data_IF_866365708124
#
_entry.id   IF_866365708124
#
_cell.length_a   1.000
_cell.length_b   1.000
_cell.length_c   1.000
_cell.angle_alpha   90.00
_cell.angle_beta   90.00
_cell.angle_gamma   90.00
#
_symmetry.space_group_name_H-M   'P 1'
#
loop_
_entity.id
_entity.type
_entity.pdbx_description
1 polymer ?
#
# COMPACT_ATOMS: atom_id res chain seq x y z
N UNK A 1 -12.82 -26.96 -21.12
CA UNK A 1 -12.44 -27.68 -19.74
C UNK A 1 -12.43 -28.86 -19.53
N UNK A 2 -11.57 -29.79 -19.12
CA UNK A 2 -10.69 -31.01 -18.64
C UNK A 2 -11.61 -31.49 -17.64
N UNK A 3 -12.96 -32.43 -17.78
CA UNK A 3 -13.52 -32.73 -16.54
C UNK A 3 -12.46 -33.63 -15.31
N UNK A 4 -12.61 -32.88 -14.42
CA UNK A 4 -11.85 -33.48 -12.73
C UNK A 4 -11.85 -34.81 -12.74
N UNK A 5 -10.83 -35.62 -11.89
CA UNK A 5 -11.03 -37.21 -11.69
C UNK A 5 -12.40 -37.83 -11.13
N UNK A 6 -13.19 -36.67 -10.24
CA UNK A 6 -14.51 -36.98 -9.73
C UNK A 6 -15.37 -37.25 -10.88
N UNK A 7 -15.42 -35.89 -11.63
CA UNK A 7 -16.36 -36.39 -13.04
C UNK A 7 -16.01 -37.67 -13.99
N UNK A 8 -15.01 -37.74 -14.05
CA UNK A 8 -14.56 -38.74 -14.96
C UNK A 8 -15.49 -40.37 -14.27
N UNK A 9 -14.94 -40.68 -12.74
CA UNK A 9 -15.65 -42.00 -12.16
C UNK A 9 -16.84 -41.95 -12.20
N UNK A 10 -17.90 -40.38 -11.86
CA UNK A 10 -19.31 -40.58 -11.97
C UNK A 10 -19.61 -41.15 -13.41
N UNK A 11 -19.03 -40.52 -14.36
CA UNK A 11 -19.32 -40.95 -16.01
C UNK A 11 -18.91 -42.42 -15.86
N UNK A 12 -18.45 -42.82 -15.41
CA UNK A 12 -17.83 -44.49 -15.43
C UNK A 12 -18.78 -45.18 -14.64
N UNK A 13 -19.43 -44.83 -13.77
CA UNK A 13 -20.39 -45.12 -13.05
C UNK A 13 -21.58 -45.49 -13.53
N UNK A 14 -21.95 -43.82 -14.64
CA UNK A 14 -23.43 -44.26 -15.23
C UNK A 14 -23.13 -45.19 -16.33
N UNK A 15 -22.13 -45.25 -17.03
CA UNK A 15 -21.80 -45.94 -18.02
C UNK A 15 -22.10 -47.62 -18.08
N UNK A 16 -21.21 -47.91 -16.35
CA UNK A 16 -21.46 -49.19 -16.20
C UNK A 16 -22.48 -49.44 -15.69
N UNK A 17 -23.41 -48.77 -14.88
CA UNK A 17 -24.76 -49.13 -14.75
C UNK A 17 -25.64 -48.74 -16.16
N UNK A 18 -25.54 -48.26 -17.23
CA UNK A 18 -26.31 -48.45 -18.38
C UNK A 18 -25.83 -50.00 -19.33
N UNK A 19 -24.55 -50.02 -19.39
CA UNK A 19 -23.59 -51.54 -19.60
C UNK A 19 -24.65 -52.93 -18.88
N UNK A 20 -24.49 -52.35 -17.63
CA UNK A 20 -25.46 -53.77 -16.70
C UNK A 20 -26.78 -53.92 -17.02
N UNK A 21 -27.76 -52.93 -17.26
CA UNK A 21 -29.04 -52.67 -17.71
C UNK A 21 -29.27 -53.39 -19.38
N UNK A 22 -28.27 -52.42 -19.60
CA UNK A 22 -28.67 -53.09 -21.36
C UNK A 22 -27.93 -55.03 -21.04
N UNK A 23 -27.02 -55.29 -20.83
CA UNK A 23 -26.94 -56.93 -20.64
C UNK A 23 -27.44 -57.57 -20.07
N UNK A 24 -28.59 -57.24 -18.63
CA UNK A 24 -29.27 -58.03 -18.31
C UNK A 24 -30.95 -57.85 -19.04
N UNK A 25 -31.06 -56.90 -20.14
CA UNK A 25 -32.14 -56.59 -21.23
C UNK A 25 -31.98 -57.64 -22.14
N UNK A 26 -30.73 -57.65 -22.69
CA UNK A 26 -30.67 -58.88 -23.55
C UNK A 26 -30.57 -60.44 -23.18
N UNK A 27 -30.27 -60.59 -21.82
CA UNK A 27 -30.23 -61.62 -21.03
C UNK A 27 -32.14 -62.31 -20.88
N UNK A 28 -32.60 -61.25 -20.45
CA UNK A 28 -34.13 -61.45 -20.50
C UNK A 28 -34.49 -61.89 -21.50
N UNK A 29 -34.35 -61.01 -22.34
CA UNK A 29 -35.12 -61.20 -23.86
C UNK A 29 -34.93 -62.96 -24.50
N UNK A 30 -33.73 -63.05 -24.18
CA UNK A 30 -33.19 -64.70 -24.70
C UNK A 30 -33.58 -65.58 -23.68
N UNK A 31 -34.17 -65.10 -22.57
CA UNK A 31 -34.30 -66.37 -21.88
C UNK A 31 -35.97 -67.06 -21.74
N UNK A 32 -36.30 -66.48 -22.57
CA UNK A 32 -38.04 -66.90 -23.21
C UNK A 32 -39.11 -66.63 -22.10
N UNK A 33 -39.07 -65.99 -20.72
CA UNK A 33 -39.60 -66.47 -20.44
C UNK A 33 -41.18 -65.29 -20.27
N UNK A 34 -42.31 -65.53 -19.74
CA UNK A 34 -43.34 -64.94 -20.47
C UNK A 34 -43.65 -63.81 -19.66
N UNK A 35 -42.18 -63.02 -19.63
CA UNK A 35 -42.43 -61.65 -19.11
C UNK A 35 -43.23 -60.59 -19.84
N UNK A 36 -43.89 -59.71 -19.22
CA UNK A 36 -44.71 -58.70 -19.95
C UNK A 36 -43.64 -57.72 -20.74
N UNK A 37 -43.59 -57.68 -21.74
CA UNK A 37 -42.33 -57.06 -22.47
C UNK A 37 -42.68 -55.35 -22.15
N UNK A 38 -44.03 -55.32 -22.00
CA UNK A 38 -44.35 -53.42 -22.16
C UNK A 38 -44.09 -53.10 -21.00
N UNK A 39 -44.22 -53.66 -19.82
CA UNK A 39 -43.76 -53.52 -18.20
C UNK A 39 -42.73 -53.31 -18.22
N UNK A 40 -41.72 -54.62 -18.41
CA UNK A 40 -40.35 -54.37 -18.03
C UNK A 40 -39.70 -53.47 -19.40
N UNK A 41 -40.56 -52.75 -20.26
CA UNK A 41 -39.50 -52.03 -20.73
C UNK A 41 -40.34 -50.24 -20.99
N UNK A 42 -41.31 -50.27 -20.13
CA UNK A 42 -41.57 -49.18 -19.19
C UNK A 42 -40.53 -48.75 -18.05
N UNK A 43 -40.43 -49.94 -17.36
CA UNK A 43 -39.93 -50.20 -16.17
C UNK A 43 -38.13 -49.43 -16.34
N UNK A 44 -37.49 -49.90 -17.82
CA UNK A 44 -36.18 -49.86 -17.90
C UNK A 44 -36.19 -48.25 -18.14
N UNK A 45 -37.08 -47.70 -19.34
CA UNK A 45 -37.09 -45.92 -19.86
C UNK A 45 -37.15 -45.46 -18.48
N UNK A 46 -38.19 -45.97 -17.26
CA UNK A 46 -38.50 -44.52 -16.12
C UNK A 46 -37.07 -44.81 -15.07
N UNK A 47 -36.56 -45.85 -15.08
CA UNK A 47 -35.10 -45.65 -15.00
C UNK A 47 -34.08 -44.69 -15.40
N UNK A 48 -33.89 -45.41 -16.60
CA UNK A 48 -32.85 -43.64 -17.63
C UNK A 48 -33.24 -42.57 -17.10
N UNK A 49 -34.64 -42.12 -17.25
CA UNK A 49 -35.56 -41.18 -17.10
C UNK A 49 -35.03 -40.91 -16.08
N UNK A 50 -35.06 -41.34 -14.77
CA UNK A 50 -34.62 -40.86 -13.36
C UNK A 50 -33.20 -40.83 -13.30
N UNK A 51 -32.01 -41.28 -13.48
CA UNK A 51 -30.52 -41.38 -13.81
C UNK A 51 -30.56 -40.24 -14.59
N UNK A 52 -31.10 -39.91 -15.88
CA UNK A 52 -30.80 -38.53 -16.43
C UNK A 52 -31.35 -37.79 -15.59
N UNK A 53 -32.59 -37.32 -14.69
CA UNK A 53 -32.87 -36.82 -13.12
C UNK A 53 -31.42 -36.55 -12.64
N UNK A 54 -31.62 -37.55 -12.03
CA UNK A 54 -30.42 -37.81 -10.86
C UNK A 54 -29.10 -36.49 -11.09
N UNK A 55 -28.47 -36.99 -12.51
CA UNK A 55 -27.34 -36.35 -13.39
C UNK A 55 -27.61 -34.81 -13.30
N UNK A 56 -28.80 -34.14 -13.95
CA UNK A 56 -29.31 -32.72 -13.83
C UNK A 56 -29.26 -32.74 -12.59
N UNK A 57 -29.55 -32.75 -11.59
CA UNK A 57 -29.41 -33.03 -10.33
C UNK A 57 -28.02 -32.58 -9.64
N UNK A 58 -27.44 -33.58 -10.04
CA UNK A 58 -26.10 -33.55 -9.27
C UNK A 58 -25.13 -32.50 -9.74
N UNK A 59 -25.06 -32.37 -11.14
CA UNK A 59 -24.64 -30.85 -12.05
C UNK A 59 -25.07 -29.68 -10.98
N UNK A 60 -26.33 -29.42 -11.11
CA UNK A 60 -27.08 -28.40 -10.81
C UNK A 60 -26.58 -28.20 -9.12
N UNK A 61 -26.30 -29.40 -8.35
CA UNK A 61 -25.90 -29.06 -7.11
C UNK A 61 -24.12 -28.65 -6.63
N UNK A 62 -23.37 -29.44 -8.17
CA UNK A 62 -21.91 -29.44 -7.70
C UNK A 62 -21.85 -27.67 -8.21
N UNK A 63 -22.99 -27.40 -9.36
CA UNK A 63 -22.45 -25.85 -10.19
C UNK A 63 -23.30 -25.05 -8.58
N UNK A 64 -23.89 -25.11 -7.79
CA UNK A 64 -24.61 -24.73 -6.73
C UNK A 64 -23.48 -24.13 -5.24
N UNK A 65 -22.74 -25.53 -5.35
CA UNK A 65 -21.83 -25.80 -4.07
C UNK A 65 -20.50 -25.44 -5.00
N UNK A 66 -20.20 -25.07 -6.02
CA UNK A 66 -18.84 -24.48 -6.68
C UNK A 66 -18.80 -22.77 -6.68
N UNK A 67 -20.03 -22.43 -7.18
CA UNK A 67 -20.00 -21.13 -6.59
C UNK A 67 -20.45 -20.37 -5.51
N UNK A 68 -21.08 -21.05 -4.40
CA UNK A 68 -21.34 -20.89 -3.11
C UNK A 68 -19.71 -20.93 -2.66
N UNK A 69 -18.79 -21.74 -2.58
CA UNK A 69 -17.53 -21.80 -2.17
C UNK A 69 -16.85 -20.77 -2.73
N UNK A 70 -16.66 -20.70 -3.76
CA UNK A 70 -16.22 -19.30 -4.43
C UNK A 70 -16.68 -17.69 -4.14
N UNK A 71 -17.87 -17.81 -3.81
CA UNK A 71 -18.95 -16.58 -3.23
C UNK A 71 -19.18 -16.59 -1.54
N UNK A 72 -19.05 -17.59 -0.79
CA UNK A 72 -18.50 -17.31 0.97
C UNK A 72 -17.48 -15.82 1.22
N UNK A 73 -18.30 -15.50 2.19
CA UNK A 73 -17.52 -14.19 3.13
C UNK A 73 -17.68 -14.39 3.96
N UNK A 74 -17.87 -15.15 5.07
CA UNK A 74 -18.00 -15.45 6.39
C UNK A 74 -16.77 -15.05 6.87
N UNK A 75 -16.08 -14.08 7.72
CA UNK A 75 -15.32 -13.50 8.20
C UNK A 75 -14.02 -12.61 7.22
N UNK A 76 -15.11 -11.44 5.75
CA UNK A 76 -13.99 -10.70 5.39
C UNK A 76 -13.28 -9.76 6.34
N UNK A 77 -12.13 -9.50 5.41
CA UNK A 77 -10.78 -9.11 6.64
C UNK A 77 -11.30 -7.56 6.18
N UNK A 78 -11.79 -7.13 4.74
CA UNK A 78 -11.83 -5.94 4.26
C UNK A 78 -12.53 -5.19 5.28
N UNK A 79 -13.62 -5.56 5.86
CA UNK A 79 -14.84 -4.93 6.69
C UNK A 79 -14.46 -5.32 8.31
N UNK A 80 -13.20 -5.97 8.51
CA UNK A 80 -12.62 -5.87 9.67
C UNK A 80 -12.48 -4.70 10.27
N UNK A 81 -12.97 -3.59 11.14
CA UNK A 81 -12.68 -2.47 11.75
C UNK A 81 -12.21 -2.62 13.09
N UNK A 82 -11.64 -3.94 13.36
CA UNK A 82 -10.50 -3.70 14.54
C UNK A 82 -9.20 -4.68 13.63
N UNK A 83 -8.79 -4.27 12.18
CA UNK A 83 -8.13 -4.68 11.71
C UNK A 83 -6.53 -4.02 12.38
N UNK A 84 -5.20 -4.32 12.12
CA UNK A 84 -4.17 -3.47 12.77
C UNK A 84 -2.56 -4.67 11.87
N UNK A 85 -1.83 -3.77 10.99
CA UNK A 85 -0.76 -4.39 10.57
C UNK A 85 0.31 -4.48 11.62
N UNK A 86 0.21 -6.00 11.67
CA UNK A 86 2.17 -6.65 12.65
C UNK A 86 3.38 -5.86 12.25
N UNK A 87 3.25 -5.01 11.92
CA UNK A 87 5.23 -4.50 12.20
C UNK A 87 5.91 -5.54 12.60
N UNK A 88 5.94 -5.95 13.66
CA UNK A 88 7.02 -7.12 13.97
C UNK A 88 7.07 -8.01 12.86
N UNK A 89 5.78 -9.03 12.78
CA UNK A 89 5.72 -9.64 11.47
C UNK A 89 5.91 -9.50 10.09
N UNK A 90 6.26 -8.60 9.28
CA UNK A 90 6.69 -7.88 8.31
C UNK A 90 8.26 -8.13 8.43
N UNK A 91 8.92 -7.05 9.54
CA UNK A 91 10.21 -7.56 9.83
C UNK A 91 11.09 -8.44 10.12
N UNK A 92 10.11 -9.31 10.60
CA UNK A 92 10.78 -10.86 10.78
C UNK A 92 10.54 -11.70 9.87
N UNK A 93 9.65 -11.25 8.13
CA UNK A 93 9.45 -12.38 7.04
C UNK A 93 10.52 -11.41 6.07
N UNK A 94 10.72 -9.81 5.77
CA UNK A 94 11.75 -9.37 5.10
C UNK A 94 13.00 -8.82 5.56
N UNK A 95 13.91 -9.95 5.49
CA UNK A 95 14.98 -9.56 6.28
C UNK A 95 16.20 -9.33 5.05
N UNK A 96 15.85 -8.68 4.20
CA UNK A 96 16.93 -8.99 2.74
C UNK A 96 17.95 -7.78 3.62
N UNK A 97 19.70 -7.73 2.82
CA UNK A 97 20.25 -6.72 3.27
C UNK A 97 20.89 -6.26 2.55
N UNK A 98 19.70 -6.04 1.32
CA UNK A 98 19.96 -5.28 0.39
C UNK A 98 18.65 -4.52 -0.17
N UNK A 99 18.29 -3.72 -1.42
CA UNK A 99 17.45 -3.28 -1.79
C UNK A 99 16.83 -4.31 -3.32
N UNK A 100 17.68 -4.73 -3.35
CA UNK A 100 17.33 -6.00 -4.54
C UNK A 100 16.49 -7.29 -4.44
N UNK A 101 17.24 -7.44 -3.30
CA UNK A 101 16.66 -8.59 -2.40
C UNK A 101 15.19 -8.22 -2.20
N UNK A 102 15.12 -6.87 -1.48
CA UNK A 102 13.98 -6.80 -0.64
C UNK A 102 13.08 -6.52 -1.40
N UNK A 103 13.20 -6.35 -2.88
CA UNK A 103 12.34 -5.59 -4.01
C UNK A 103 11.93 -7.54 -4.45
N UNK A 104 12.67 -8.49 -4.81
CA UNK A 104 12.56 -9.55 -5.67
C UNK A 104 11.68 -10.42 -4.28
N UNK A 105 11.77 -10.32 -2.45
CA UNK A 105 10.97 -10.83 -1.44
C UNK A 105 9.66 -10.62 -1.59
N UNK A 106 9.11 -8.91 -1.55
CA UNK A 106 8.38 -8.29 -1.64
C UNK A 106 7.13 -8.61 -2.55
N UNK A 107 7.86 -8.54 -4.00
CA UNK A 107 7.02 -8.62 -4.89
C UNK A 107 6.88 -10.21 -5.09
N UNK A 108 7.66 -10.47 -4.75
CA UNK A 108 7.64 -12.82 -5.00
C UNK A 108 6.68 -13.15 -4.11
N UNK A 109 6.30 -12.79 -2.97
CA UNK A 109 5.31 -12.40 -1.82
C UNK A 109 3.61 -12.47 -1.93
N UNK A 110 4.06 -11.84 -2.97
CA UNK A 110 2.55 -10.97 -3.40
C UNK A 110 2.14 -11.88 -4.62
N UNK A 111 3.01 -11.68 -5.43
CA UNK A 111 2.56 -13.38 -6.95
C UNK A 111 2.55 -14.11 -6.82
N UNK A 112 2.96 -14.86 -5.55
CA UNK A 112 2.82 -16.11 -5.09
C UNK A 112 1.19 -16.32 -4.09
N UNK A 113 0.69 -15.18 -3.34
CA UNK A 113 -0.39 -15.14 -2.93
C UNK A 113 -1.82 -14.55 -4.41
N UNK A 114 -1.47 -13.71 -4.87
CA UNK A 114 -2.50 -13.71 -6.14
C UNK A 114 -2.34 -14.81 -7.17
N UNK A 115 -1.57 -15.76 -7.11
CA UNK A 115 -1.11 -16.62 -8.14
C UNK A 115 -1.95 -18.35 -7.46
N UNK A 116 -1.63 -18.20 -6.48
CA UNK A 116 -2.14 -19.60 -5.54
C UNK A 116 -2.78 -19.32 -4.51
N UNK A 117 -2.87 -18.22 -3.51
CA UNK A 117 -3.86 -18.32 -2.71
C UNK A 117 -5.19 -17.39 -2.84
N UNK A 118 -5.94 -16.63 -3.93
CA UNK A 118 -6.70 -16.00 -4.32
C UNK A 118 -7.76 -16.95 -4.58
N UNK A 119 -7.97 -17.97 -4.35
CA UNK A 119 -9.09 -18.83 -5.39
C UNK A 119 -10.17 -18.14 -5.28
N UNK A 120 -10.89 -17.85 -3.61
CA UNK A 120 -12.07 -17.35 -3.67
C UNK A 120 -12.07 -15.87 -3.43
N UNK A 121 -13.43 -15.09 -3.36
CA UNK A 121 -13.32 -14.00 -2.86
C UNK A 121 -12.89 -13.75 -1.54
N UNK A 122 -12.67 -14.30 -0.52
CA UNK A 122 -12.06 -14.33 0.71
C UNK A 122 -10.68 -14.14 0.33
N UNK A 123 -10.36 -14.86 0.52
CA UNK A 123 -8.80 -15.78 -0.57
C UNK A 123 -8.08 -14.05 -0.95
N UNK A 124 -8.86 -13.73 -2.06
CA UNK A 124 -8.55 -12.73 -2.48
C UNK A 124 -8.88 -11.65 -1.82
N UNK A 125 -10.02 -11.17 -0.60
CA UNK A 125 -9.76 -9.76 0.11
C UNK A 125 -8.13 -10.34 0.97
N UNK A 126 -8.21 -11.17 1.21
CA UNK A 126 -7.14 -11.70 2.44
C UNK A 126 -6.26 -10.75 1.67
N UNK A 127 -5.90 -11.87 0.35
CA UNK A 127 -4.69 -11.27 -0.63
C UNK A 127 -4.43 -9.64 -0.87
N UNK A 128 -5.26 -8.96 -0.74
CA UNK A 128 -5.78 -7.45 -0.95
C UNK A 128 -5.33 -6.69 0.01
N UNK A 129 -5.88 -7.16 1.14
CA UNK A 129 -5.68 -6.85 2.56
C UNK A 129 -3.93 -6.73 2.41
N UNK A 130 -3.25 -8.00 2.79
CA UNK A 130 -1.65 -8.13 2.40
C UNK A 130 -1.34 -7.46 1.77
N UNK A 131 -1.51 -6.79 0.55
CA UNK A 131 -0.99 -5.85 -0.89
C UNK A 131 -0.67 -4.35 0.37
N UNK A 132 -1.84 -4.35 1.13
CA UNK A 132 -2.32 -2.80 1.42
C UNK A 132 -1.02 -3.04 2.89
N UNK A 133 -1.26 -3.73 3.33
CA UNK A 133 -0.03 -3.91 4.70
C UNK A 133 1.08 -3.87 3.98
N UNK A 134 1.34 -4.31 2.74
CA UNK A 134 3.03 -4.08 2.04
C UNK A 134 2.98 -2.64 1.61
N UNK A 135 2.49 -1.71 1.66
CA UNK A 135 2.25 -0.47 0.67
C UNK A 135 3.63 0.25 1.28
N UNK A 136 3.81 0.33 2.78
CA UNK A 136 4.49 0.90 3.79
C UNK A 136 5.98 0.63 3.26
N UNK A 137 6.00 -0.68 2.77
CA UNK A 137 7.21 -1.19 2.94
C UNK A 137 7.96 -0.77 1.50
N UNK A 138 7.10 -0.48 0.00
CA UNK A 138 7.75 -0.34 -1.13
C UNK A 138 8.34 1.15 -0.97
N UNK A 139 8.34 2.09 -0.20
CA UNK A 139 9.25 3.28 0.09
C UNK A 139 10.63 2.85 -0.17
N UNK A 140 11.14 1.84 0.92
CA UNK A 140 12.64 1.41 1.12
C UNK A 140 13.03 0.42 0.28
N UNK A 141 12.24 0.36 -1.32
CA UNK A 141 12.95 0.26 -2.76
C UNK A 141 12.70 1.22 -3.78
N UNK A 142 11.50 1.90 -3.63
CA UNK A 142 11.87 3.08 -4.86
C UNK A 142 12.56 4.26 -4.47
N UNK A 143 12.90 4.59 -2.72
CA UNK A 143 13.66 5.32 -2.30
C UNK A 143 15.29 4.79 -2.22
N UNK A 144 15.40 4.19 -2.94
CA UNK A 144 16.86 3.69 -2.42
C UNK A 144 17.92 4.30 -3.64
N UNK A 145 18.88 4.24 -3.24
CA UNK A 145 20.24 4.97 -4.22
C UNK A 145 20.17 3.86 -5.44
N UNK A 146 20.08 2.59 -4.82
CA UNK A 146 20.43 1.83 -5.84
C UNK A 146 19.24 1.36 -6.88
N UNK A 147 18.10 2.04 -6.88
CA UNK A 147 16.75 1.42 -7.29
C UNK A 147 17.10 1.09 -9.00
N UNK A 148 16.89 0.07 -9.79
CA UNK A 148 16.18 0.01 -11.17
C UNK A 148 14.63 0.53 -11.12
N UNK A 149 14.18 1.61 -11.21
CA UNK A 149 12.91 1.95 -11.55
C UNK A 149 12.02 1.60 -12.48
N UNK A 150 12.72 1.12 -13.85
CA UNK A 150 12.35 0.52 -15.28
C UNK A 150 11.88 -0.64 -14.42
N UNK A 151 12.61 -1.94 -14.22
CA UNK A 151 12.22 -3.12 -13.31
C UNK A 151 11.10 -2.85 -12.16
N UNK A 152 11.10 -2.36 -11.59
CA UNK A 152 10.22 -2.28 -10.50
C UNK A 152 8.74 -1.55 -10.88
N UNK A 153 8.89 -0.27 -12.22
CA UNK A 153 7.14 -0.04 -12.63
C UNK A 153 7.34 -1.46 -13.33
N UNK A 154 7.93 -2.06 -14.23
CA UNK A 154 7.67 -2.95 -15.05
C UNK A 154 6.61 -4.24 -13.83
N UNK A 155 7.42 -4.53 -12.67
CA UNK A 155 6.91 -5.88 -12.02
C UNK A 155 5.81 -5.26 -11.15
N UNK A 156 6.03 -3.69 -11.01
CA UNK A 156 3.94 -3.56 -10.03
C UNK A 156 3.33 -3.55 -11.36
N UNK A 157 3.20 -2.78 -12.25
CA UNK A 157 1.97 -2.83 -13.19
C UNK A 157 2.08 -4.20 -13.61
N UNK A 158 3.09 -5.33 -13.71
CA UNK A 158 2.27 -6.95 -13.65
C UNK A 158 1.42 -6.96 -12.69
N UNK A 159 1.75 -6.99 -11.27
CA UNK A 159 1.01 -7.15 -10.37
C UNK A 159 -0.50 -6.28 -10.69
N UNK A 160 -0.41 -5.37 -10.81
CA UNK A 160 -1.46 -4.59 -10.89
C UNK A 160 -2.55 -5.21 -12.32
N UNK A 161 -1.96 -6.04 -13.50
CA UNK A 161 -2.42 -6.53 -14.10
C UNK A 161 -3.39 -8.02 -13.78
N UNK A 162 -2.31 -8.91 -12.72
CA UNK A 162 -3.08 -9.79 -12.43
C UNK A 162 -4.22 -9.72 -11.01
N UNK A 163 -4.02 -9.13 -10.33
CA UNK A 163 -5.06 -8.47 -9.64
C UNK A 163 -6.42 -7.97 -10.31
N UNK A 164 -5.95 -7.02 -10.94
CA UNK A 164 -7.49 -6.75 -12.03
C UNK A 164 -8.24 -8.25 -12.98
N UNK A 165 -6.98 -8.95 -13.05
CA UNK A 165 -8.00 -10.43 -13.71
C UNK A 165 -8.51 -11.17 -12.77
N UNK A 166 -8.00 -11.38 -11.55
CA UNK A 166 -7.92 -11.69 -10.39
C UNK A 166 -9.84 -10.96 -10.04
N UNK A 167 -9.95 -9.97 -9.83
CA UNK A 167 -11.54 -9.42 -9.87
C UNK A 167 -12.15 -9.60 -10.57
N UNK A 168 -11.96 -9.22 -12.19
CA UNK A 168 -12.64 -9.80 -12.83
C UNK A 168 -13.63 -11.01 -12.87
N UNK A 169 -13.12 -12.24 -12.43
CA UNK A 169 -13.21 -13.41 -12.58
C UNK A 169 -14.20 -13.40 -11.16
N UNK A 170 -13.99 -12.67 -10.33
CA UNK A 170 -14.82 -12.91 -9.12
C UNK A 170 -16.36 -11.93 -9.33
N UNK A 171 -15.83 -11.02 -9.20
CA UNK A 171 -16.89 -9.83 -9.61
C UNK A 171 -18.26 -10.11 -10.35
N UNK A 172 -18.04 -11.20 -10.95
CA UNK A 172 -18.89 -12.03 -12.25
C UNK A 172 -19.62 -12.76 -10.82
N UNK A 173 -19.16 -13.05 -10.07
CA UNK A 173 -19.17 -14.79 -9.29
C UNK A 173 -19.98 -14.06 -7.90
N UNK A 174 -20.02 -13.00 -7.61
CA UNK A 174 -20.05 -11.92 -6.01
C UNK A 174 -20.21 -10.60 -5.85
N UNK A 175 -21.66 -10.55 -6.36
CA UNK A 175 -21.74 -9.31 -6.21
C UNK A 175 -22.00 -8.01 -4.56
N UNK A 176 -21.81 -8.98 -3.54
CA UNK A 176 -21.53 -8.36 -2.47
C UNK A 176 -20.36 -7.59 -1.93
N UNK A 177 -19.46 -8.65 -2.05
CA UNK A 177 -17.54 -8.39 -2.15
C UNK A 177 -17.20 -7.40 -2.97
N UNK A 178 -17.64 -7.55 -4.30
CA UNK A 178 -17.13 -6.81 -5.47
C UNK A 178 -17.29 -5.16 -5.22
N UNK A 179 -18.12 -4.24 -4.44
CA UNK A 179 -17.56 -3.12 -3.90
C UNK A 179 -16.07 -2.69 -3.06
N UNK A 180 -15.99 -3.40 -2.08
CA UNK A 180 -14.74 -3.67 -1.18
C UNK A 180 -13.71 -3.85 -2.05
N UNK A 181 -13.85 -4.57 -2.63
CA UNK A 181 -12.97 -5.55 -3.81
C UNK A 181 -12.49 -4.95 -4.68
N UNK A 182 -13.39 -3.90 -5.36
CA UNK A 182 -13.16 -2.92 -6.35
C UNK A 182 -12.34 -1.79 -5.51
N UNK A 183 -12.83 -1.27 -4.55
CA UNK A 183 -12.66 -0.10 -3.70
C UNK A 183 -10.97 -0.35 -3.64
N UNK A 184 -10.41 -1.36 -2.84
CA UNK A 184 -9.11 -2.27 -2.33
C UNK A 184 -7.91 -2.15 -3.73
N UNK A 185 -8.52 -2.75 -4.93
CA UNK A 185 -7.49 -2.48 -5.88
C UNK A 185 -7.62 -0.66 -6.55
N UNK A 186 -8.51 -0.32 -6.86
CA UNK A 186 -8.61 1.33 -6.99
C UNK A 186 -7.15 1.69 -6.27
N UNK A 187 -7.91 1.36 -4.35
CA UNK A 187 -6.98 2.28 -3.93
C UNK A 187 -5.57 2.03 -4.17
N UNK A 188 -5.03 0.50 -4.24
CA UNK A 188 -3.50 0.44 -4.89
C UNK A 188 -3.10 0.30 -6.03
N UNK A 189 -3.55 1.19 -6.83
CA UNK A 189 -3.61 1.57 -8.22
C UNK A 189 -3.46 3.12 -8.20
N UNK A 190 -4.46 3.87 -7.26
CA UNK A 190 -4.35 5.14 -7.03
C UNK A 190 -2.34 5.43 -6.24
N UNK A 191 -2.10 4.65 -5.01
CA UNK A 191 -1.08 4.55 -4.91
C UNK A 191 -0.04 4.42 -5.59
N UNK A 192 0.16 3.39 -6.51
CA UNK A 192 1.09 3.25 -7.54
C UNK A 192 1.27 4.00 -8.21
N UNK A 193 0.01 4.84 -9.02
CA UNK A 193 -0.15 5.75 -9.48
C UNK A 193 0.95 7.21 -9.05
N UNK A 194 0.19 7.50 -8.28
CA UNK A 194 1.16 8.61 -7.22
C UNK A 194 2.36 8.50 -6.92
N UNK A 195 3.12 6.87 -7.05
CA UNK A 195 4.49 7.08 -6.68
C UNK A 195 4.98 6.87 -7.94
N UNK A 196 4.70 6.85 -9.14
CA UNK A 196 5.04 7.09 -10.78
C UNK A 196 4.99 8.46 -10.69
N UNK A 197 3.57 9.41 -10.60
CA UNK A 197 3.89 10.83 -10.34
C UNK A 197 5.04 11.78 -9.86
N UNK A 198 5.37 11.36 -8.61
CA UNK A 198 6.08 11.64 -7.72
C UNK A 198 7.79 11.28 -8.54
N UNK A 199 7.77 10.13 -9.18
CA UNK A 199 9.09 9.81 -10.29
C UNK A 199 9.30 10.58 -11.08
N UNK A 200 8.10 10.86 -12.08
CA UNK A 200 7.76 11.59 -13.27
C UNK A 200 8.12 13.16 -13.00
N UNK A 201 7.51 13.86 -11.83
CA UNK A 201 7.38 14.88 -11.91
C UNK A 201 5.97 15.76 -12.22
N UNK A 202 4.89 15.08 -12.64
CA UNK A 202 4.00 15.43 -13.60
C UNK A 202 2.86 15.13 -12.42
N UNK A 203 2.07 16.63 -12.07
CA UNK A 203 1.14 16.37 -10.92
C UNK A 203 -0.34 17.25 -11.95
N UNK A 204 -0.05 17.40 -13.54
CA UNK A 204 -0.97 17.79 -13.99
C UNK A 204 -2.21 16.86 -13.79
N UNK A 205 -1.83 15.38 -13.79
CA UNK A 205 -2.69 14.36 -14.27
C UNK A 205 -3.70 14.43 -13.08
N UNK A 206 -5.42 13.70 -13.60
CA UNK A 206 -6.16 13.42 -12.82
C UNK A 206 -5.63 12.33 -11.64
N UNK A 207 -5.70 12.13 -10.31
CA UNK A 207 -4.92 11.01 -9.46
C UNK A 207 -6.20 9.95 -9.22
N UNK A 208 -6.05 9.01 -9.76
CA UNK A 208 -7.00 7.38 -9.66
C UNK A 208 -7.18 7.67 -8.24
N UNK A 209 -6.26 8.21 -7.18
CA UNK A 209 -7.03 7.99 -5.84
C UNK A 209 -8.43 8.50 -5.67
N UNK A 210 -8.88 9.70 -6.22
CA UNK A 210 -9.90 10.49 -6.18
C UNK A 210 -11.23 9.64 -7.12
N UNK A 211 -11.18 8.61 -7.19
CA UNK A 211 -12.16 7.80 -7.87
C UNK A 211 -12.29 6.22 -7.10
N UNK A 212 -11.71 6.28 -6.09
CA UNK A 212 -11.65 6.04 -4.94
C UNK A 212 -12.90 6.33 -3.77
N UNK A 213 -13.93 5.45 -3.69
CA UNK A 213 -14.92 5.92 -2.90
C UNK A 213 -14.94 5.36 -1.47
N UNK A 214 -14.08 6.29 -0.67
CA UNK A 214 -13.10 6.17 0.34
C UNK A 214 -14.09 5.87 1.56
N UNK A 215 -15.52 6.21 1.78
CA UNK A 215 -15.74 6.36 2.97
C UNK A 215 -16.88 5.01 3.03
N UNK A 216 -16.63 3.81 2.12
CA UNK A 216 -17.20 2.72 2.36
C UNK A 216 -15.92 1.60 2.79
N UNK A 217 -14.68 2.04 2.73
CA UNK A 217 -13.81 1.66 3.19
C UNK A 217 -13.71 1.34 5.01
N UNK A 218 -14.35 0.17 5.49
CA UNK A 218 -14.34 -0.03 6.50
C UNK A 218 -13.30 -0.61 7.80
N UNK A 219 -11.92 -1.09 7.01
CA UNK A 219 -10.95 -1.47 7.73
C UNK A 219 -9.91 -0.54 7.70
N UNK A 220 -9.43 0.07 9.32
CA UNK A 220 -8.79 1.03 9.41
C UNK A 220 -7.45 1.42 8.85
N UNK A 221 -6.89 -0.12 8.47
CA UNK A 221 -5.26 0.50 7.46
C UNK A 221 -5.48 0.65 6.36
N UNK A 222 -6.90 0.47 5.48
CA UNK A 222 -7.13 0.75 4.33
C UNK A 222 -7.75 2.16 4.16
N UNK A 223 -8.35 2.60 5.11
CA UNK A 223 -8.70 3.82 5.31
C UNK A 223 -7.68 4.88 5.40
N UNK A 224 -6.92 4.34 6.50
CA UNK A 224 -5.18 5.32 6.73
C UNK A 224 -4.35 5.13 5.57
N UNK A 225 -4.56 4.36 4.83
CA UNK A 225 -3.64 4.07 3.98
C UNK A 225 -3.95 5.39 2.50
N UNK A 226 -5.76 5.31 2.14
CA UNK A 226 -6.58 5.82 1.48
C UNK A 226 -6.46 7.57 2.08
N UNK A 227 -6.73 8.15 2.73
CA UNK A 227 -6.76 9.17 3.53
C UNK A 227 -4.75 9.76 3.58
N UNK A 228 -4.18 9.19 3.91
CA UNK A 228 -2.70 9.33 3.84
C UNK A 228 -2.25 9.88 2.61
N UNK A 229 -2.90 8.81 1.81
CA UNK A 229 -1.86 9.23 0.36
C UNK A 229 -2.84 10.24 -0.63
N UNK A 230 -3.87 10.58 -0.29
CA UNK A 230 -5.26 11.03 -1.07
C UNK A 230 -4.47 12.62 -0.30
N UNK A 231 -3.94 12.99 1.05
CA UNK A 231 -3.17 14.15 1.41
C UNK A 231 -1.71 14.10 0.67
N UNK A 232 -1.20 13.53 0.63
CA UNK A 232 0.20 13.48 -0.25
C UNK A 232 0.29 13.70 -1.40
N UNK A 233 -1.25 13.61 -2.56
CA UNK A 233 -1.50 13.95 -3.91
C UNK A 233 -2.11 15.43 -3.97
N UNK A 234 -2.70 15.97 -2.92
CA UNK A 234 -3.04 17.20 -2.53
C UNK A 234 -1.73 18.29 -2.29
N UNK A 235 -0.92 17.70 -1.14
CA UNK A 235 0.28 18.10 -0.97
C UNK A 235 1.40 18.35 -1.84
N UNK A 236 1.32 17.54 -2.79
CA UNK A 236 2.33 17.91 -4.18
C UNK A 236 1.51 18.61 -5.07
N UNK A 237 0.56 18.58 -4.98
CA UNK A 237 -0.02 19.23 -6.32
C UNK A 237 -0.17 21.15 -6.10
N UNK A 238 -0.05 21.61 -4.28
CA UNK A 238 0.08 22.70 -4.01
C UNK A 238 1.63 22.98 -3.89
N UNK A 239 2.47 22.25 -3.86
CA UNK A 239 3.89 22.29 -3.69
C UNK A 239 4.58 22.34 -4.99
N UNK A 240 3.99 22.05 -6.34
CA UNK A 240 4.22 22.02 -7.63
C UNK A 240 3.10 23.60 -7.97
N UNK A 241 2.13 23.76 -7.33
CA UNK A 241 1.66 25.12 -8.05
C UNK A 241 2.75 25.89 -7.52
N UNK A 242 3.27 26.07 -6.13
CA UNK A 242 4.10 27.35 -5.99
C UNK A 242 5.07 26.98 -6.69
N UNK A 243 6.00 25.99 -7.06
CA UNK A 243 7.39 26.18 -8.11
C UNK A 243 6.88 26.79 -9.22
N UNK A 244 5.57 26.52 -9.90
CA UNK A 244 5.51 26.92 -11.28
C UNK A 244 4.70 28.49 -11.26
N UNK A 245 4.37 29.23 -9.98
CA UNK A 245 4.12 30.55 -9.52
C UNK A 245 5.17 31.28 -9.17
N UNK A 246 6.20 30.55 -8.80
CA UNK A 246 7.66 30.98 -8.44
C UNK A 246 8.72 30.89 -9.31
N UNK A 247 8.50 29.91 -10.33
CA UNK A 247 9.71 29.40 -11.26
C UNK A 247 10.57 29.18 -10.75
N UNK A 248 10.35 28.70 -10.01
CA UNK A 248 11.71 27.77 -9.29
C UNK A 248 12.39 26.35 -9.87
N UNK A 249 11.71 25.81 -10.93
CA UNK A 249 12.02 24.82 -11.86
C UNK A 249 11.59 23.59 -10.70
N UNK A 250 12.89 22.25 -10.93
CA UNK A 250 12.88 21.34 -10.11
C UNK A 250 14.02 21.37 -8.65
N UNK A 251 13.62 22.81 -7.84
CA UNK A 251 13.61 23.04 -6.74
C UNK A 251 13.15 22.27 -5.65
N UNK A 252 13.43 21.56 -4.63
CA UNK A 252 13.11 21.03 -3.45
C UNK A 252 12.63 22.13 -2.67
N UNK A 253 11.34 22.25 -2.00
CA UNK A 253 11.16 23.44 -1.35
C UNK A 253 11.18 22.89 -0.28
N UNK A 254 11.54 21.86 0.08
CA UNK A 254 11.85 21.83 1.82
C UNK A 254 13.30 21.57 2.27
N UNK A 255 14.35 21.78 0.87
CA UNK A 255 15.47 21.70 1.43
C UNK A 255 15.84 23.16 1.92
N UNK A 256 17.15 22.97 2.45
CA UNK A 256 17.48 24.34 3.04
C UNK A 256 17.07 26.00 1.99
N UNK A 257 17.51 25.38 1.18
CA UNK A 257 17.71 26.19 -0.02
C UNK A 257 16.40 27.18 -0.48
N UNK A 258 15.36 25.85 -0.58
CA UNK A 258 14.20 26.20 -1.20
C UNK A 258 13.13 26.62 0.26
N UNK A 259 13.50 26.64 1.80
CA UNK A 259 12.65 27.25 2.69
C UNK A 259 13.36 28.93 2.40
N UNK A 260 14.37 28.74 2.32
CA UNK A 260 14.73 30.36 2.40
C UNK A 260 14.50 30.98 1.19
N UNK A 261 14.57 30.29 -0.03
CA UNK A 261 13.78 30.60 -1.40
C UNK A 261 11.95 30.87 -0.98
N UNK A 262 11.50 30.21 -0.30
CA UNK A 262 9.91 30.15 -0.50
C UNK A 262 9.43 31.71 0.79
N UNK A 263 10.50 31.45 1.82
CA UNK A 263 10.34 31.99 2.82
C UNK A 263 10.74 33.62 2.43
N UNK A 264 11.45 34.05 1.42
CA UNK A 264 11.30 35.65 0.61
C UNK A 264 10.92 35.87 -0.27
N UNK A 265 10.10 34.90 -0.62
CA UNK A 265 9.64 35.23 -2.16
C UNK A 265 7.96 34.86 -2.21
N UNK A 266 7.64 34.57 -1.16
CA UNK A 266 5.88 34.60 -0.93
C UNK A 266 4.93 35.38 -1.68
N UNK A 267 5.78 36.46 -1.11
CA UNK A 267 4.89 37.70 -1.58
C UNK A 267 4.85 38.10 -3.12
N UNK A 268 5.73 37.12 -3.92
CA UNK A 268 5.66 37.17 -5.37
C UNK A 268 4.69 36.21 -5.69
N UNK A 269 4.04 35.07 -5.28
CA UNK A 269 2.74 34.35 -5.51
C UNK A 269 2.03 35.05 -6.22
N UNK A 270 1.14 35.13 -7.24
CA UNK A 270 -0.28 35.37 -7.79
C UNK A 270 -1.33 35.32 -7.31
N UNK A 271 -1.97 36.18 -6.44
CA UNK A 271 -3.08 36.09 -5.51
C UNK A 271 -4.02 34.59 -6.09
N UNK A 272 -4.65 34.40 -7.32
CA UNK A 272 -5.16 33.65 -7.84
C UNK A 272 -4.10 31.96 -7.60
N UNK A 273 -3.38 31.57 -7.72
CA UNK A 273 -1.87 30.72 -7.33
C UNK A 273 -2.26 30.73 -5.82
N UNK A 274 -2.15 31.93 -5.13
CA UNK A 274 -2.03 31.87 -3.90
C UNK A 274 -2.94 31.15 -2.75
N UNK A 275 -4.43 31.05 -3.65
CA UNK A 275 -5.73 30.73 -3.37
C UNK A 275 -5.99 28.95 -3.32
N UNK A 276 -5.38 28.98 -4.51
CA UNK A 276 -5.23 27.52 -4.74
C UNK A 276 -4.14 26.60 -4.33
N UNK A 277 -2.92 27.41 -3.78
CA UNK A 277 -1.98 27.02 -3.12
C UNK A 277 -2.71 26.82 -1.59
N UNK A 278 -2.81 27.52 -0.93
CA UNK A 278 -4.18 27.43 0.13
C UNK A 278 -4.85 26.33 0.09
N UNK A 279 -6.43 25.87 -0.88
CA UNK A 279 -6.90 25.46 -1.29
C UNK A 279 -6.26 23.88 -1.25
N UNK A 280 -5.84 23.40 -2.24
CA UNK A 280 -4.76 22.28 -1.75
C UNK A 280 -4.05 21.93 -0.60
N UNK A 281 -3.36 22.84 -0.05
CA UNK A 281 -2.55 22.39 1.32
C UNK A 281 -3.78 21.86 2.71
N UNK A 282 -4.55 22.93 2.56
CA UNK A 282 -5.54 22.65 3.84
C UNK A 282 -6.61 21.48 2.86
N UNK A 283 -6.90 21.08 2.17
CA UNK A 283 -7.39 19.75 1.55
C UNK A 283 -6.44 18.65 2.22
N UNK A 284 -5.06 18.77 1.62
CA UNK A 284 -4.48 18.08 2.15
C UNK A 284 -4.02 17.94 3.90
N UNK A 285 -4.26 18.61 4.84
CA UNK A 285 -4.31 18.40 6.10
C UNK A 285 -5.49 17.75 6.25
N UNK A 286 -6.64 18.38 5.90
CA UNK A 286 -8.22 17.85 6.19
C UNK A 286 -8.31 16.05 6.06
N UNK A 287 -7.41 15.81 5.00
CA UNK A 287 -7.36 14.28 4.88
C UNK A 287 -6.18 13.54 5.57
N UNK A 288 -5.06 14.45 6.30
CA UNK A 288 -4.21 13.80 7.36
C UNK A 288 -4.87 13.67 8.50
N UNK A 289 -5.87 14.50 8.76
CA UNK A 289 -6.34 14.50 10.51
C UNK A 289 -7.43 13.38 10.33
N UNK A 290 -8.05 12.87 9.10
CA UNK A 290 -8.99 11.96 8.64
C UNK A 290 -8.01 10.25 8.88
N UNK A 291 -7.09 10.74 8.57
CA UNK A 291 -5.57 9.82 8.65
C UNK A 291 -5.22 9.07 9.41
N UNK A 292 -5.04 10.10 10.72
CA UNK A 292 -4.69 9.66 11.81
C UNK A 292 -5.66 9.34 12.64
N UNK A 293 -7.39 9.51 12.35
CA UNK A 293 -8.22 9.50 13.18
C UNK A 293 -8.57 7.71 12.75
N UNK A 294 -8.37 7.24 11.71
CA UNK A 294 -8.48 5.89 11.18
C UNK A 294 -6.98 5.02 11.95
N UNK A 295 -6.17 5.54 11.91
CA UNK A 295 -4.75 4.74 12.42
C UNK A 295 -4.80 4.49 13.84
N UNK A 296 -5.42 5.39 14.75
CA UNK A 296 -5.48 4.92 15.86
C UNK A 296 -4.01 5.32 16.72
N UNK A 297 -3.50 4.10 17.61
CA UNK A 297 -2.43 4.46 18.11
C UNK A 297 -1.11 3.61 17.13
N UNK A 298 -1.00 3.95 16.07
CA UNK A 298 -0.37 2.53 15.22
C UNK A 298 1.35 3.50 15.24
N UNK A 299 1.97 3.27 15.74
CA UNK A 299 3.63 4.18 16.10
C UNK A 299 4.08 4.52 14.58
N UNK A 300 3.65 3.59 13.48
CA UNK A 300 4.64 3.43 11.99
C UNK A 300 3.43 4.26 11.33
N UNK A 301 1.82 4.49 11.50
CA UNK A 301 1.36 5.00 10.47
C UNK A 301 1.79 6.38 11.38
N UNK A 302 1.72 6.51 12.56
CA UNK A 302 1.90 8.19 13.42
C UNK A 302 2.72 8.78 12.67
N UNK A 303 4.02 8.19 12.66
CA UNK A 303 5.52 8.61 12.22
C UNK A 303 5.14 8.79 10.77
N UNK A 304 4.73 7.90 9.92
CA UNK A 304 4.77 8.84 8.62
C UNK A 304 3.47 9.83 8.21
N UNK A 305 2.33 10.34 9.01
CA UNK A 305 0.82 10.98 8.62
C UNK A 305 1.33 12.12 9.72
N UNK A 306 2.13 12.17 10.52
CA UNK A 306 2.72 13.70 11.71
C UNK A 306 3.82 14.08 10.28
N UNK A 307 4.56 13.27 9.75
CA UNK A 307 6.00 14.00 8.99
C UNK A 307 5.36 14.72 8.16
N UNK A 308 4.20 14.28 7.10
CA UNK A 308 3.65 14.51 6.26
C UNK A 308 2.63 16.06 6.78
N UNK A 309 1.98 15.77 7.03
CA UNK A 309 1.32 16.53 8.31
C UNK A 309 2.13 18.00 8.38
N UNK A 310 2.63 18.08 8.92
CA UNK A 310 4.03 18.70 10.16
C UNK A 310 4.65 19.59 8.79
N UNK A 311 5.27 19.01 7.37
CA UNK A 311 5.45 19.48 6.09
C UNK A 311 4.43 20.60 5.53
N UNK A 312 3.57 19.87 5.58
CA UNK A 312 2.16 20.92 5.03
C UNK A 312 1.71 21.75 5.59
N UNK A 313 1.64 21.70 7.22
CA UNK A 313 1.49 22.79 8.15
C UNK A 313 2.69 23.81 7.91
N UNK A 314 3.60 23.53 7.78
CA UNK A 314 4.99 24.48 7.58
C UNK A 314 4.80 25.89 6.06
N UNK A 315 4.74 25.01 5.24
CA UNK A 315 4.39 24.84 3.84
C UNK A 315 3.33 26.33 3.95
N UNK A 316 1.94 25.96 4.58
CA UNK A 316 0.62 26.28 4.72
C UNK A 316 0.99 27.69 5.28
N UNK A 317 1.59 27.59 6.50
CA UNK A 317 2.19 28.50 7.36
C UNK A 317 2.75 30.00 7.07
N UNK A 318 3.11 29.62 5.24
CA UNK A 318 4.14 30.90 4.96
C UNK A 318 3.00 31.81 4.05
N UNK A 319 1.37 31.21 4.08
CA UNK A 319 0.64 31.80 3.10
C UNK A 319 -0.54 32.21 4.57
N UNK A 320 -0.93 31.71 5.64
CA UNK A 320 -2.04 32.00 5.89
C UNK A 320 -1.40 31.31 7.61
N UNK A 321 -1.89 32.14 8.85
CA UNK A 321 -1.62 32.42 10.26
C UNK A 321 -2.02 31.54 10.66
N UNK A 322 -1.24 29.67 10.39
CA UNK A 322 -0.87 28.88 11.03
C UNK A 322 0.38 28.11 11.26
N UNK A 323 0.68 28.49 12.57
CA UNK A 323 2.25 27.75 12.97
C UNK A 323 2.47 26.93 13.70
N UNK A 324 1.80 25.95 13.90
CA UNK A 324 1.79 24.88 14.49
C UNK A 324 2.40 23.35 14.51
N UNK A 325 3.39 23.76 13.34
CA UNK A 325 4.19 22.62 12.48
C UNK A 325 5.15 21.78 13.71
N UNK A 326 5.69 22.64 14.00
CA UNK A 326 6.76 21.97 15.24
C UNK A 326 6.48 21.09 16.49
N UNK A 327 5.45 20.91 16.81
CA UNK A 327 4.63 19.68 17.88
C UNK A 327 4.99 18.86 17.15
N UNK A 328 3.98 19.23 15.70
CA UNK A 328 3.39 17.95 15.10
C UNK A 328 4.56 17.38 14.54
N UNK A 329 5.83 17.97 14.13
CA UNK A 329 6.80 17.63 13.53
C UNK A 329 7.66 16.77 14.75
N UNK A 330 7.70 16.69 15.95
CA UNK A 330 8.10 16.40 17.24
C UNK A 330 7.45 15.26 17.50
N UNK A 331 5.76 14.97 17.53
CA UNK A 331 5.54 13.73 17.39
C UNK A 331 6.08 12.77 16.40
N UNK A 332 5.80 13.10 14.66
CA UNK A 332 6.37 12.02 13.67
C UNK A 332 7.99 12.20 14.32
N UNK A 333 8.84 12.87 14.74
CA UNK A 333 10.57 12.19 15.04
C UNK A 333 10.06 10.97 16.69
N UNK A 334 8.99 11.33 17.17
CA UNK A 334 9.17 10.72 18.86
C UNK A 334 8.51 9.02 18.18
N UNK A 335 7.13 9.05 17.27
CA UNK A 335 7.07 7.75 16.76
C UNK A 335 7.78 7.13 15.95
N UNK A 336 8.48 7.39 15.15
CA UNK A 336 9.73 7.13 14.27
C UNK A 336 10.98 6.46 15.05
N UNK A 337 10.91 7.17 16.19
CA UNK A 337 12.43 7.01 17.21
C UNK A 337 11.66 5.53 17.99
N UNK A 338 10.42 5.69 18.62
CA UNK A 338 9.38 4.45 18.77
C UNK A 338 10.13 3.81 18.51
N UNK A 339 9.46 3.54 17.23
CA UNK A 339 9.44 2.08 15.89
C UNK A 339 10.99 1.74 16.12
N UNK A 340 11.93 2.67 15.58
CA UNK A 340 13.21 2.23 15.81
C UNK A 340 14.06 1.16 16.75
N UNK A 341 13.41 1.85 18.23
CA UNK A 341 13.53 1.09 19.05
C UNK A 341 12.92 -0.04 18.80
N UNK A 342 11.37 -0.56 18.88
CA UNK A 342 10.56 -1.64 18.46
C UNK A 342 11.54 -2.55 17.55
N UNK A 343 11.96 -2.03 16.48
CA UNK A 343 12.76 -2.39 15.27
C UNK A 343 13.56 -3.57 15.86
N UNK A 344 14.48 -3.16 16.60
CA UNK A 344 15.59 -3.62 17.49
C UNK A 344 15.61 -4.61 18.40
N UNK A 345 14.49 -4.28 18.97
CA UNK A 345 14.23 -5.74 19.78
C UNK A 345 13.81 -6.14 19.04
N UNK A 346 12.79 -6.48 17.77
CA UNK A 346 12.55 -7.53 17.02
C UNK A 346 13.36 -8.29 16.62
N UNK A 347 14.25 -7.78 15.85
CA UNK A 347 15.66 -7.91 15.18
C UNK A 347 16.97 -8.72 15.67
N UNK A 348 16.56 -8.21 17.05
CA UNK A 348 17.94 -9.00 18.01
C UNK A 348 18.62 -8.06 18.33
N UNK A 349 20.38 -8.48 18.72
CA UNK A 349 21.50 -7.36 19.12
C UNK A 349 22.69 -7.54 17.91
N UNK A 350 21.72 -7.39 16.71
CA UNK A 350 22.48 -7.18 15.74
C UNK A 350 23.32 -5.09 15.48
N UNK A 351 24.22 -5.53 15.05
CA UNK A 351 24.75 -3.53 14.79
C UNK A 351 23.36 -2.71 13.91
N UNK A 352 23.87 -1.64 14.09
CA UNK A 352 22.59 -0.81 13.65
C UNK A 352 22.73 -1.02 11.95
N UNK A 353 21.53 -1.40 11.30
CA UNK A 353 21.37 -1.51 10.15
C UNK A 353 21.77 -3.41 10.05
N UNK A 354 21.12 -3.85 10.43
CA UNK A 354 20.78 -5.25 10.10
C UNK A 354 20.54 -5.80 8.88
N UNK A 355 19.18 -4.76 8.79
CA UNK A 355 18.71 -5.12 7.08
C UNK A 355 18.52 -3.88 6.56
N UNK A 356 17.72 -3.97 5.54
CA UNK A 356 17.57 -2.77 4.23
C UNK A 356 16.52 -2.19 5.11
N UNK A 357 15.54 -3.00 4.91
CA UNK A 357 14.33 -2.24 5.82
C UNK A 357 14.45 -1.40 7.30
N UNK A 358 15.32 -1.99 8.14
CA UNK A 358 16.03 -0.92 9.57
C UNK A 358 16.70 0.02 8.93
N UNK A 359 17.78 -0.12 7.99
CA UNK A 359 18.12 0.99 7.53
C UNK A 359 17.03 2.65 6.64
N UNK A 360 16.16 1.68 6.27
CA UNK A 360 14.80 2.60 6.06
C UNK A 360 14.16 3.35 6.97
N UNK A 361 14.28 2.66 7.96
CA UNK A 361 13.30 3.08 9.46
C UNK A 361 14.08 4.28 9.66
N UNK A 362 15.70 3.66 10.05
CA UNK A 362 16.50 4.85 10.82
C UNK A 362 16.51 6.25 9.86
N UNK A 363 16.73 6.32 8.17
CA UNK A 363 16.87 6.78 7.43
C UNK A 363 15.44 7.93 7.49
N UNK A 364 14.36 7.73 7.87
CA UNK A 364 12.52 7.95 8.14
C UNK A 364 12.83 8.97 9.22
N UNK A 365 13.59 8.43 10.14
CA UNK A 365 13.72 9.39 11.59
C UNK A 365 14.92 10.55 11.20
N UNK A 366 15.69 10.14 10.74
CA UNK A 366 17.33 10.97 10.13
C UNK A 366 16.53 12.16 9.35
N UNK A 367 16.18 11.47 8.66
CA UNK A 367 15.20 12.92 7.15
C UNK A 367 14.14 13.50 8.17
N UNK A 368 13.47 13.07 9.26
CA UNK A 368 12.30 14.28 9.92
C UNK A 368 13.25 14.98 10.75
N UNK A 369 14.14 14.72 11.38
CA UNK A 369 14.86 15.79 12.57
C UNK A 369 15.41 16.73 11.18
N UNK A 370 16.21 16.00 10.43
CA UNK A 370 16.84 17.32 9.66
C UNK A 370 16.11 18.26 8.35
N UNK A 371 14.99 17.63 8.29
CA UNK A 371 13.42 18.72 8.04
C UNK A 371 13.18 19.32 9.07
N UNK A 372 12.83 19.13 10.16
CA UNK A 372 12.92 20.27 11.50
C UNK A 372 14.33 20.99 11.41
N UNK A 373 15.27 20.72 11.01
CA UNK A 373 16.49 21.92 11.45
C UNK A 373 16.20 22.68 9.76
N UNK A 374 16.00 22.07 8.55
CA UNK A 374 16.24 23.03 7.38
C UNK A 374 14.71 23.89 7.91
N UNK A 375 13.92 24.00 8.36
CA UNK A 375 12.72 24.81 8.56
C UNK A 375 13.04 25.93 9.66
N UNK A 376 13.66 25.05 10.82
CA UNK A 376 14.37 26.18 11.99
C UNK A 376 15.13 26.94 11.33
N UNK A 377 16.37 26.56 10.79
CA UNK A 377 17.80 27.19 9.54
C UNK A 377 17.13 28.16 9.07
N UNK A 378 16.34 27.76 8.08
CA UNK A 378 15.85 28.52 6.50
C UNK A 378 14.74 29.70 6.85
N UNK A 379 14.20 29.53 8.30
CA UNK A 379 12.98 30.80 8.61
C UNK A 379 13.85 32.13 8.89
N UNK A 380 15.06 31.57 9.50
CA UNK A 380 15.90 32.51 10.28
C UNK A 380 14.75 32.59 11.54
N UNK A 381 14.44 32.05 11.87
CA UNK A 381 13.24 32.37 12.99
C UNK A 381 13.73 32.48 14.49
N UNK A 382 15.23 32.76 14.99
CA UNK A 382 15.72 32.72 16.31
C UNK A 382 15.44 31.89 17.16
N UNK A 383 15.04 30.46 16.88
CA UNK A 383 14.73 29.44 17.75
C UNK A 383 15.48 28.48 17.99
N UNK A 384 15.97 28.06 19.02
CA UNK A 384 17.23 26.95 18.78
C UNK A 384 16.93 25.92 18.12
N UNK A 385 17.82 25.64 17.30
CA UNK A 385 17.94 24.29 16.29
C UNK A 385 18.15 23.32 17.36
N UNK A 386 17.42 22.38 17.93
CA UNK A 386 17.88 21.18 18.63
C UNK A 386 17.82 20.44 17.72
N UNK A 387 18.92 19.45 17.87
CA UNK A 387 19.53 18.09 17.30
C UNK A 387 19.93 17.26 18.32
N UNK A 388 19.08 15.88 18.18
CA UNK A 388 18.98 15.32 19.27
C UNK A 388 19.54 15.57 20.52
N UNK A 389 19.03 16.57 21.15
CA UNK A 389 18.99 17.03 22.83
C UNK A 389 20.51 18.27 22.74
N UNK A 390 21.04 18.40 21.45
CA UNK A 390 21.99 19.61 21.58
C UNK A 390 21.65 20.64 20.51
N UNK A 391 21.70 21.62 21.31
CA UNK A 391 21.62 23.39 20.48
C UNK A 391 22.79 22.76 19.26
N UNK A 392 22.29 23.27 18.06
CA UNK A 392 23.07 23.34 16.79
C UNK A 392 24.07 24.44 16.80
N UNK A 393 23.69 25.69 17.62
CA UNK A 393 24.62 27.09 18.17
C UNK A 393 26.16 26.64 18.69
N UNK A 394 26.04 25.05 19.82
CA UNK A 394 26.65 25.56 20.55
C UNK A 394 27.71 23.97 20.60
N UNK A 395 27.49 23.50 19.23
CA UNK A 395 28.21 21.91 18.67
C UNK A 395 29.77 22.24 18.03
N UNK A 396 30.42 21.83 17.73
CA UNK A 396 31.46 21.77 16.96
C UNK A 396 31.21 21.55 15.80
N UNK A 397 31.73 21.71 14.91
CA UNK A 397 31.52 20.63 13.31
C UNK A 397 32.12 19.48 13.49
N UNK A 398 33.03 18.93 13.96
CA UNK A 398 33.06 17.33 14.24
C UNK A 398 31.93 16.68 15.24
N UNK A 399 31.60 17.89 16.40
CA UNK A 399 30.42 17.35 17.10
C UNK A 399 29.03 17.27 16.57
N UNK A 400 29.03 17.96 15.67
CA UNK A 400 27.74 17.78 15.13
C UNK A 400 27.85 16.62 14.23
N UNK A 401 29.08 16.16 13.08
CA UNK A 401 29.09 15.36 12.59
C UNK A 401 28.70 14.18 12.98
N UNK A 402 29.46 13.86 14.51
CA UNK A 402 29.50 12.82 15.67
C UNK A 402 28.19 12.10 15.93
N UNK A 403 27.26 13.37 15.60
CA UNK A 403 25.46 12.91 15.74
C UNK A 403 24.63 12.35 14.72
N UNK A 404 25.27 12.64 13.51
CA UNK A 404 24.61 12.44 12.25
C UNK A 404 24.50 10.65 12.42
N UNK A 405 23.16 10.56 11.83
CA UNK A 405 22.71 8.73 11.17
C UNK A 405 23.32 8.80 10.12
N UNK A 406 24.68 7.98 9.58
CA UNK A 406 24.88 7.45 8.54
C UNK A 406 23.57 6.85 8.00
N UNK A 407 23.21 7.24 6.89
CA UNK A 407 22.43 6.50 5.59
C UNK A 407 22.52 6.50 3.92
N UNK A 408 23.64 6.13 3.99
CA UNK A 408 24.26 5.97 2.75
C UNK A 408 23.25 5.32 1.80
N UNK A 409 22.62 4.09 2.31
CA UNK A 409 21.30 3.99 1.40
C UNK A 409 20.69 4.53 0.44
N UNK A 410 20.19 5.56 1.29
CA UNK A 410 19.45 6.31 0.73
C UNK A 410 19.71 8.17 1.05
N UNK A 411 19.53 8.70 -0.70
CA UNK A 411 20.61 9.52 -1.19
C UNK A 411 20.06 11.17 -0.42
N UNK A 412 18.76 11.15 0.05
CA UNK A 412 18.35 12.48 0.02
C UNK A 412 19.02 12.60 1.78
N UNK A 413 19.21 12.06 2.38
CA UNK A 413 19.59 12.31 4.22
C UNK A 413 21.06 13.19 3.87
N UNK A 414 22.47 12.58 2.94
CA UNK A 414 23.44 12.51 2.67
C UNK A 414 23.20 14.23 2.18
N UNK A 415 22.50 14.13 1.45
CA UNK A 415 22.33 15.68 1.30
C UNK A 415 21.86 17.06 2.01
N UNK A 416 21.25 16.82 2.74
CA UNK A 416 20.89 17.52 3.75
C UNK A 416 21.68 17.43 4.81
N UNK A 417 22.43 16.61 5.23
CA UNK A 417 23.37 16.50 6.20
C UNK A 417 24.69 17.38 5.38
N UNK A 418 24.99 17.35 4.07
CA UNK A 418 25.74 18.10 3.13
C UNK A 418 25.33 19.76 3.38
N UNK A 419 24.20 19.98 3.38
CA UNK A 419 23.71 21.68 3.22
C UNK A 419 23.99 22.09 4.41
N UNK A 420 23.24 21.22 5.54
CA UNK A 420 23.31 22.05 6.64
C UNK A 420 24.64 22.00 7.47
N UNK A 421 25.72 21.04 7.37
CA UNK A 421 26.83 21.61 7.61
C UNK A 421 27.63 22.56 6.92
N UNK A 422 27.51 22.51 5.45
CA UNK A 422 28.05 23.90 5.17
C UNK A 422 27.32 25.00 5.57
N UNK A 423 26.22 25.22 5.52
CA UNK A 423 25.67 26.66 6.66
C UNK A 423 26.08 27.00 8.10
N UNK A 424 26.34 25.71 8.72
CA UNK A 424 27.35 26.26 10.10
C UNK A 424 28.03 26.48 9.93
N UNK A 425 28.97 26.32 9.17
CA UNK A 425 30.84 26.82 8.96
C UNK A 425 30.48 28.34 8.09
N UNK A 426 29.27 28.64 7.62
CA UNK A 426 29.49 30.05 7.39
C UNK A 426 28.68 31.04 8.56
N UNK A 427 28.19 30.81 9.29
CA UNK A 427 27.45 31.27 10.85
C UNK A 427 29.01 31.51 11.68
N UNK A 428 30.14 30.10 11.79
CA UNK A 428 30.91 30.39 12.19
C UNK A 428 32.43 31.17 11.83
N UNK A 429 31.83 31.63 10.38
CA UNK A 429 32.85 32.61 9.82
C UNK A 429 32.76 33.76 9.77
N UNK A 430 31.48 34.08 9.80
CA UNK A 430 30.76 35.63 9.49
C UNK A 430 31.59 36.65 11.07
N UNK A 431 31.74 37.36 11.07
CA UNK A 431 32.49 38.29 12.03
C UNK A 431 31.26 39.27 12.82
N UNK A 432 31.01 38.73 13.80
CA UNK A 432 30.07 40.03 14.02
C UNK A 432 30.62 41.29 14.32
#
# INVERSE_FOLDING_TARGET
MRPTRAQLIYMLVILLILAAAIIASVWIYQARQGIDLVSFTVSMVSFGISLLALFIALQTYISIDSVYKISRMDGNILDNEHYVTSVPELLKRFQALDEPSLQDALFSSIEMKLKRESATAVDFADTLQYMVDLIVLFPAVFSASAVDRKRYQARMNALLALADKRKAVLSSVNKGAAIQINEVVKLFKGVVTYQRLVAEGNFKVHGELLDVRGPILRNPVTRTVYHNYLGLYYNKKGMHRIREGLQLGQMDLLSLEGVETLTRRDAELAPECREEVIMYLGAALGQFDKALDACGEDDMWLGFIHYNQARTLFVLGQFINVDDWQPVMDNAIRARSQLNHLIREVLGQGGPETTHLQAFFLYQEELARLMKLNFLVGKAAGEPAIYRGHDMAELSADQFEGLLTLCARFPQVPRYQQELSARRVQFATSPG
#
